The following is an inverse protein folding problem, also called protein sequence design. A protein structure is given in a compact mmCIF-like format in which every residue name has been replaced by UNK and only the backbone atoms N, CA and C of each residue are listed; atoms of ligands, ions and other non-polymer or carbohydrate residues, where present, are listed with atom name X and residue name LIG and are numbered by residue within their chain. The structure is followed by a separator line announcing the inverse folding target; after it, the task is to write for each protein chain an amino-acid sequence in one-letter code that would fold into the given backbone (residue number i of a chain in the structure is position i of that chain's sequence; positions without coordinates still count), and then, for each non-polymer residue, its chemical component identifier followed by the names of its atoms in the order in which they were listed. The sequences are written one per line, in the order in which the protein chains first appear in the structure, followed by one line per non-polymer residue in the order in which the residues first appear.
data_IF_798069649154
#
_entry.id   IF_798069649154
#
_cell.length_a   1.000
_cell.length_b   1.000
_cell.length_c   1.000
_cell.angle_alpha   90.00
_cell.angle_beta   90.00
_cell.angle_gamma   90.00
#
_symmetry.space_group_name_H-M   'P 1'
#
loop_
_entity.id
_entity.type
_entity.pdbx_description
1 polymer ?
#
# COMPACT_ATOMS: atom_id res chain seq x y z
N UNK A 1 -20.92 8.36 -25.22
CA UNK A 1 -19.47 8.94 -24.96
C UNK A 1 -18.56 7.78 -24.53
N UNK A 2 -17.86 7.01 -25.18
CA UNK A 2 -17.14 5.38 -24.59
C UNK A 2 -15.84 6.14 -23.98
N UNK A 3 -16.01 6.04 -23.06
CA UNK A 3 -14.15 6.13 -21.83
C UNK A 3 -14.17 5.56 -21.35
N UNK A 4 -12.47 4.45 -21.55
CA UNK A 4 -12.26 3.07 -21.18
C UNK A 4 -12.25 3.17 -19.24
N UNK A 5 -13.11 1.88 -19.10
CA UNK A 5 -12.99 2.10 -17.60
C UNK A 5 -13.38 0.14 -17.71
N UNK A 6 -12.58 -0.20 -18.68
CA UNK A 6 -12.43 -1.34 -18.79
C UNK A 6 -10.81 -2.22 -18.56
N UNK A 7 -10.65 -2.88 -17.47
CA UNK A 7 -9.48 -3.34 -16.82
C UNK A 7 -9.33 -3.24 -15.10
N UNK A 8 -9.32 -2.41 -14.75
CA UNK A 8 -8.89 -2.16 -13.39
C UNK A 8 -10.33 -2.77 -12.12
N UNK A 9 -10.28 -4.04 -11.84
CA UNK A 9 -11.20 -4.66 -11.06
C UNK A 9 -10.91 -4.70 -9.73
N UNK A 10 -10.00 -4.66 -8.62
CA UNK A 10 -9.12 -4.39 -7.39
C UNK A 10 -8.26 -3.88 -7.53
N UNK A 11 -7.77 -3.32 -6.60
CA UNK A 11 -6.54 -2.54 -6.10
C UNK A 11 -5.70 -3.64 -4.91
N UNK A 12 -4.70 -3.82 -5.06
CA UNK A 12 -3.76 -4.43 -3.99
C UNK A 12 -3.07 -3.58 -3.87
N UNK A 13 -3.11 -2.69 -2.42
CA UNK A 13 -1.81 -1.87 -2.01
C UNK A 13 -0.70 -2.74 -1.39
N UNK A 14 0.31 -2.46 -1.26
CA UNK A 14 1.71 -3.55 -0.72
C UNK A 14 2.34 -2.46 0.43
N UNK A 15 2.35 -2.74 1.53
CA UNK A 15 2.58 -2.18 2.79
C UNK A 15 4.11 -2.42 2.92
N UNK A 16 5.39 -2.51 3.15
CA UNK A 16 6.22 -2.52 3.65
C UNK A 16 6.46 -2.51 5.29
N UNK A 17 7.06 -3.18 5.70
CA UNK A 17 7.79 -3.16 7.28
C UNK A 17 8.80 -2.05 7.41
N UNK A 18 8.65 -1.63 8.86
CA UNK A 18 9.58 -0.35 9.20
C UNK A 18 10.41 -0.76 10.79
N UNK A 19 10.58 0.23 11.50
CA UNK A 19 11.27 0.16 12.94
C UNK A 19 9.55 0.67 13.88
N UNK A 20 9.65 0.32 14.94
CA UNK A 20 8.79 0.67 16.18
C UNK A 20 9.11 2.38 16.23
N UNK A 21 10.24 2.77 16.78
CA UNK A 21 10.50 4.19 16.36
C UNK A 21 11.70 5.14 15.48
N UNK A 22 11.59 5.59 14.63
CA UNK A 22 12.02 6.27 13.65
C UNK A 22 11.93 6.90 12.63
N UNK A 23 12.10 8.79 12.77
CA UNK A 23 11.58 9.56 12.10
C UNK A 23 12.73 9.77 10.75
N UNK A 24 13.67 9.12 10.43
CA UNK A 24 14.46 8.76 9.53
C UNK A 24 13.68 8.29 8.49
N UNK A 25 13.54 9.14 7.09
CA UNK A 25 13.16 8.64 5.51
C UNK A 25 13.38 7.30 5.37
N UNK A 26 12.17 6.96 4.42
CA UNK A 26 12.64 5.44 3.94
C UNK A 26 13.29 5.96 2.48
N UNK A 27 13.96 4.78 1.94
CA UNK A 27 15.16 5.15 0.93
C UNK A 27 14.50 3.53 -0.05
N UNK A 28 14.94 3.36 -0.81
CA UNK A 28 14.16 2.50 -1.91
C UNK A 28 14.99 1.63 -1.71
N UNK A 29 16.31 1.62 -1.48
CA UNK A 29 17.35 0.41 -1.41
C UNK A 29 17.32 -0.16 0.50
N UNK A 30 16.63 0.39 1.05
CA UNK A 30 15.88 -0.58 2.33
C UNK A 30 15.76 -1.73 2.33
N UNK A 31 15.89 -2.50 3.31
CA UNK A 31 15.83 -3.83 3.06
C UNK A 31 14.16 -3.86 3.26
N UNK A 32 13.06 -3.22 4.28
CA UNK A 32 11.89 -2.83 4.47
C UNK A 32 11.04 -3.28 3.34
N UNK A 33 11.16 -2.43 2.29
CA UNK A 33 10.99 -2.15 1.02
C UNK A 33 11.23 -2.94 -0.31
N UNK A 34 12.39 -3.31 -0.35
CA UNK A 34 12.94 -4.53 -1.11
C UNK A 34 12.23 -5.45 -0.80
N UNK A 35 11.94 -6.02 0.78
CA UNK A 35 11.40 -7.49 1.00
C UNK A 35 10.07 -7.18 0.12
N UNK A 36 9.32 -6.71 -0.05
CA UNK A 36 7.70 -6.69 -0.25
C UNK A 36 8.09 -6.30 -1.72
N UNK A 37 9.38 -6.36 -2.67
CA UNK A 37 9.02 -6.32 -4.23
C UNK A 37 8.70 -7.61 -4.45
N UNK A 38 9.26 -8.72 -4.40
CA UNK A 38 8.20 -9.70 -4.86
C UNK A 38 7.07 -10.47 -4.63
N UNK A 39 6.45 -9.65 -3.60
CA UNK A 39 5.11 -9.86 -3.19
C UNK A 39 4.30 -9.16 -4.13
N UNK A 40 4.81 -7.87 -4.26
CA UNK A 40 3.88 -7.17 -5.73
C UNK A 40 4.25 -7.44 -7.04
N UNK A 41 5.50 -8.02 -7.42
CA UNK A 41 5.49 -8.54 -8.66
C UNK A 41 4.78 -9.60 -9.00
N UNK A 42 4.58 -10.59 -7.83
CA UNK A 42 3.72 -12.02 -7.72
C UNK A 42 2.44 -11.71 -7.63
N UNK A 43 1.55 -10.61 -7.18
CA UNK A 43 0.56 -9.90 -7.41
C UNK A 43 0.46 -9.69 -8.95
N UNK A 44 1.12 -8.84 -9.42
CA UNK A 44 0.75 -8.16 -10.73
C UNK A 44 0.63 -9.35 -11.94
N UNK A 45 2.01 -10.49 -11.41
CA UNK A 45 2.17 -11.09 -12.84
C UNK A 45 0.96 -12.23 -12.41
N UNK A 46 0.25 -12.49 -11.54
CA UNK A 46 -1.13 -13.22 -11.53
C UNK A 46 -2.42 -12.70 -11.45
N UNK A 47 -2.62 -11.34 -11.33
CA UNK A 47 -3.64 -11.02 -11.34
C UNK A 47 -4.01 -9.80 -11.85
N UNK A 48 -3.10 -9.09 -12.91
CA UNK A 48 -2.73 -8.41 -14.37
C UNK A 48 -4.00 -8.67 -15.23
N UNK A 49 -3.85 -9.73 -15.73
CA UNK A 49 -5.02 -10.58 -16.83
C UNK A 49 -6.30 -10.64 -15.75
N UNK A 50 -6.27 -10.46 -14.61
CA UNK A 50 -7.63 -10.10 -13.86
C UNK A 50 -8.16 -9.00 -13.78
N UNK A 51 -7.40 -8.14 -14.14
CA UNK A 51 -7.94 -6.75 -13.55
C UNK A 51 -7.35 -6.08 -12.17
N UNK A 52 -6.35 -6.60 -11.71
CA UNK A 52 -5.57 -6.35 -10.49
C UNK A 52 -4.25 -5.13 -10.51
N UNK A 53 -5.00 -4.02 -10.50
CA UNK A 53 -3.59 -2.85 -10.15
C UNK A 53 -3.19 -3.47 -9.01
N UNK A 54 -2.01 -2.63 -8.98
CA UNK A 54 -1.08 -3.32 -7.94
C UNK A 54 -0.01 -2.27 -7.82
N UNK A 55 -0.19 -1.43 -6.58
CA UNK A 55 0.34 -0.27 -5.70
C UNK A 55 1.56 -0.87 -4.65
N UNK A 56 2.36 -0.05 -4.84
CA UNK A 56 3.18 -0.11 -3.60
C UNK A 56 3.83 1.36 -3.12
N UNK A 57 3.44 1.04 -1.75
CA UNK A 57 3.33 2.01 -0.45
C UNK A 57 4.90 2.29 -0.09
N UNK A 58 5.50 3.37 -0.23
CA UNK A 58 6.86 4.03 0.12
C UNK A 58 6.49 5.09 1.59
N UNK A 59 6.73 4.13 2.92
CA UNK A 59 6.27 5.36 3.46
C UNK A 59 7.29 6.34 3.95
N UNK A 60 6.79 7.76 4.22
CA UNK A 60 7.68 9.24 4.06
C UNK A 60 9.09 8.72 5.37
N UNK A 61 8.63 7.96 6.55
CA UNK A 61 9.45 7.64 7.47
C UNK A 61 9.69 6.16 7.77
N UNK A 62 10.58 5.77 8.67
CA UNK A 62 10.81 4.36 8.46
C UNK A 62 9.70 3.55 9.98
N UNK A 63 9.66 4.65 10.93
CA UNK A 63 8.69 4.43 11.96
C UNK A 63 7.06 4.38 12.03
N UNK A 64 7.02 3.84 13.19
CA UNK A 64 5.71 3.79 13.32
C UNK A 64 5.34 5.13 14.45
N UNK A 65 6.32 5.29 15.76
CA UNK A 65 6.88 6.47 16.19
C UNK A 65 4.96 7.11 16.78
N UNK A 66 5.02 5.61 18.16
CA UNK A 66 4.00 5.77 18.96
C UNK A 66 2.78 6.56 18.26
N UNK A 67 2.02 7.02 19.07
CA UNK A 67 0.90 8.29 18.50
C UNK A 67 0.63 8.86 17.29
N UNK A 68 2.04 9.39 16.81
CA UNK A 68 1.82 10.14 15.35
C UNK A 68 1.63 8.66 14.21
N UNK A 69 1.66 7.50 14.35
CA UNK A 69 1.28 6.23 13.57
C UNK A 69 1.82 6.88 12.51
N UNK A 70 2.70 7.27 11.88
CA UNK A 70 3.30 7.74 10.71
C UNK A 70 2.83 7.38 9.14
N UNK A 71 3.34 5.43 9.46
CA UNK A 71 2.87 4.94 8.48
C UNK A 71 1.59 4.58 8.02
N UNK A 72 0.49 4.64 8.86
CA UNK A 72 -1.13 4.70 9.50
C UNK A 72 -1.60 6.23 8.40
N UNK A 73 -0.60 7.30 8.37
CA UNK A 73 -1.24 8.40 8.33
C UNK A 73 -0.99 8.61 6.43
N UNK A 74 0.59 7.85 6.13
CA UNK A 74 0.47 7.47 4.82
C UNK A 74 0.08 6.10 3.71
N UNK A 75 -1.01 5.34 5.00
CA UNK A 75 -1.24 4.61 3.91
C UNK A 75 -2.93 4.83 3.81
N UNK A 76 -3.73 6.15 4.53
CA UNK A 76 -4.20 6.82 4.67
C UNK A 76 -4.56 7.44 3.39
N UNK A 77 -3.63 8.51 3.37
CA UNK A 77 -3.55 9.07 1.91
C UNK A 77 -2.94 8.10 0.67
N UNK A 78 -2.55 7.13 0.52
CA UNK A 78 -2.18 5.90 -0.36
C UNK A 78 -3.59 5.86 -1.13
N UNK A 79 -4.58 5.22 0.36
CA UNK A 79 -6.36 4.93 -0.15
C UNK A 79 -6.89 6.02 -0.49
N UNK A 80 -7.21 7.14 -0.48
CA UNK A 80 -7.78 8.88 -0.56
C UNK A 80 -7.38 8.73 -2.06
N UNK A 81 -5.41 8.58 -2.59
CA UNK A 81 -5.06 8.57 -4.08
C UNK A 81 -5.80 7.14 -4.77
N UNK A 82 -5.89 6.25 -4.35
CA UNK A 82 -6.57 5.03 -4.64
C UNK A 82 -7.81 5.35 -5.12
N UNK A 83 -8.80 5.50 -4.51
CA UNK A 83 -10.23 6.23 -3.95
C UNK A 83 -10.42 7.04 -5.67
N UNK A 84 -10.00 7.80 -5.45
CA UNK A 84 -9.42 8.95 -6.58
C UNK A 84 -9.64 8.33 -7.93
N UNK A 85 -8.14 7.52 -8.15
CA UNK A 85 -8.26 7.29 -9.33
C UNK A 85 -8.80 6.02 -9.99
N UNK A 86 -9.68 5.09 -8.88
CA UNK A 86 -10.39 3.50 -9.33
C UNK A 86 -11.86 3.94 -8.13
N UNK A 87 -12.53 4.69 -8.58
CA UNK A 87 -13.92 4.93 -7.78
C UNK A 87 -14.32 3.86 -7.59
N UNK A 88 -15.09 3.46 -6.37
CA UNK A 88 -15.81 2.06 -6.29
C UNK A 88 -15.36 0.70 -6.18
N UNK A 89 -13.66 0.55 -6.76
CA UNK A 89 -13.05 -0.72 -7.04
C UNK A 89 -12.54 -0.63 -5.64
N UNK A 90 -12.57 -2.24 -5.22
CA UNK A 90 -12.13 -2.64 -4.26
C UNK A 90 -10.75 -2.40 -3.94
N UNK A 91 -10.33 -2.22 -2.61
CA UNK A 91 -8.54 -2.41 -1.92
C UNK A 91 -8.66 -3.62 -1.07
N UNK A 92 -7.48 -4.16 -1.64
CA UNK A 92 -6.94 -5.11 -1.00
C UNK A 92 -5.44 -4.57 0.05
N UNK A 93 -5.44 -5.24 1.21
CA UNK A 93 -3.88 -4.33 1.62
C UNK A 93 -3.53 -5.89 2.20
N UNK A 94 -2.42 -6.07 1.97
CA UNK A 94 -1.03 -6.76 1.71
C UNK A 94 0.15 -6.20 3.01
N UNK A 95 0.39 -6.47 4.00
CA UNK A 95 1.53 -5.87 4.83
C UNK A 95 2.24 -6.73 5.72
N UNK A 96 3.71 -6.42 5.92
CA UNK A 96 4.32 -7.46 7.23
C UNK A 96 5.05 -6.17 7.54
N UNK A 97 5.03 -7.48 9.21
CA UNK A 97 5.14 -6.50 10.43
C UNK A 97 4.45 -5.27 10.11
N UNK A 98 5.13 -4.09 10.71
CA UNK A 98 4.48 -2.88 10.89
C UNK A 98 3.71 -2.34 9.74
N UNK A 99 3.98 -3.01 8.43
CA UNK A 99 3.46 -2.87 7.38
C UNK A 99 2.02 -3.58 7.56
N UNK A 100 2.13 -4.92 8.23
CA UNK A 100 0.80 -5.53 8.66
C UNK A 100 0.15 -4.87 9.47
N UNK A 101 0.42 -3.98 10.48
CA UNK A 101 -0.30 -3.76 11.81
C UNK A 101 -1.02 -2.60 10.94
N UNK A 102 -0.13 -1.46 9.93
CA UNK A 102 -0.88 -0.59 9.02
C UNK A 102 -1.86 -0.85 8.44
N UNK A 103 -1.89 -2.27 7.90
CA UNK A 103 -2.91 -2.94 7.22
C UNK A 103 -4.35 -2.92 7.63
N UNK A 104 -4.01 -3.84 9.09
CA UNK A 104 -5.34 -3.66 9.75
C UNK A 104 -5.91 -2.08 10.75
N UNK A 105 -4.94 -1.40 11.16
CA UNK A 105 -5.20 0.08 11.55
C UNK A 105 -5.86 0.47 10.30
N UNK A 106 -5.43 0.50 8.47
CA UNK A 106 -6.22 1.03 7.75
C UNK A 106 -7.71 0.66 7.54
N UNK A 107 -8.09 -0.66 7.82
CA UNK A 107 -8.86 -1.52 7.20
C UNK A 107 -10.30 -1.09 7.64
N UNK A 108 -10.50 0.04 8.36
CA UNK A 108 -11.88 1.35 8.59
C UNK A 108 -11.47 2.09 7.55
N UNK A 109 -10.69 2.32 7.09
CA UNK A 109 -10.87 3.82 6.12
C UNK A 109 -11.85 3.40 5.22
N UNK A 110 -12.63 4.59 4.86
CA UNK A 110 -13.90 4.79 3.81
C UNK A 110 -13.82 5.42 2.44
#
# INVERSE_FOLDING_TARGET
MSGASDGVRGVALVLHGGRADSFEAVRPRHLSPLRMRPFAARLAAAGSAHGLAVWALRNRVRGWNGADESALGDARWALDRIAAAHPSVPVYLLGHSMGGRTAIAAAGHR
#
